data_IF_623776666576
#
_entry.id   IF_623776666576
#
_cell.length_a   1.000
_cell.length_b   1.000
_cell.length_c   1.000
_cell.angle_alpha   90.00
_cell.angle_beta   90.00
_cell.angle_gamma   90.00
#
_symmetry.space_group_name_H-M   'P 1'
#
loop_
_entity.id
_entity.type
_entity.pdbx_description
1 polymer ?
#
# COMPACT_ATOMS: atom_id res chain seq x y z
N UNK A 1 40.85 46.37 24.48
CA UNK A 1 41.89 45.44 24.25
C UNK A 1 40.92 44.12 24.16
N UNK A 2 42.09 43.48 23.09
CA UNK A 2 41.07 41.88 22.71
C UNK A 2 40.11 41.77 22.86
N UNK A 3 39.09 41.77 20.82
CA UNK A 3 40.25 41.20 19.43
C UNK A 3 40.32 39.35 19.72
N UNK A 4 39.43 39.12 19.22
CA UNK A 4 38.93 38.12 18.09
C UNK A 4 39.25 37.01 18.08
N UNK A 5 38.73 35.95 17.31
CA UNK A 5 37.48 36.42 16.28
C UNK A 5 36.77 34.41 16.07
N UNK A 6 35.75 34.87 15.62
CA UNK A 6 35.02 33.42 14.28
C UNK A 6 35.37 32.00 14.15
N UNK A 7 34.37 31.20 14.13
CA UNK A 7 34.46 30.26 13.16
C UNK A 7 32.70 30.10 12.14
N UNK A 8 33.29 30.19 11.37
CA UNK A 8 32.26 30.45 10.16
C UNK A 8 32.14 28.94 9.20
N UNK A 9 30.83 28.17 9.80
CA UNK A 9 30.46 26.75 9.33
C UNK A 9 29.11 27.16 8.51
N UNK A 10 29.73 27.24 6.80
CA UNK A 10 28.60 27.63 5.90
C UNK A 10 28.91 26.17 5.02
N UNK A 11 27.83 25.46 5.18
CA UNK A 11 27.70 24.24 4.47
C UNK A 11 26.33 24.57 3.16
N UNK A 12 26.49 24.48 2.18
CA UNK A 12 25.89 25.25 1.23
C UNK A 12 25.66 23.67 0.26
N UNK A 13 24.20 23.59 0.55
CA UNK A 13 23.72 22.16 -0.47
C UNK A 13 23.35 22.21 -1.97
N UNK A 14 23.70 22.33 -2.48
CA UNK A 14 22.82 22.29 -3.92
C UNK A 14 21.89 21.07 -4.38
N UNK A 15 20.78 22.01 -4.66
CA UNK A 15 19.36 20.74 -5.02
C UNK A 15 20.26 20.19 -6.30
N UNK A 16 20.54 19.51 -6.53
CA UNK A 16 21.01 18.87 -7.82
C UNK A 16 19.55 18.26 -8.45
N UNK A 17 19.33 18.73 -9.34
CA UNK A 17 18.11 18.12 -10.31
C UNK A 17 18.28 17.10 -10.86
N UNK A 18 17.40 15.54 -10.60
CA UNK A 18 17.88 14.52 -11.26
C UNK A 18 16.83 14.19 -12.58
N UNK A 19 18.10 14.67 -13.77
CA UNK A 19 17.97 14.05 -15.02
C UNK A 19 17.71 12.74 -15.38
N UNK A 20 16.36 12.02 -15.99
CA UNK A 20 16.67 10.82 -15.96
C UNK A 20 16.69 11.26 -17.72
N UNK A 21 17.83 10.24 -18.15
CA UNK A 21 18.37 10.14 -19.52
C UNK A 21 19.32 9.00 -19.38
N UNK A 22 19.30 8.30 -20.33
CA UNK A 22 20.24 7.16 -21.20
C UNK A 22 20.31 5.62 -20.25
N UNK A 23 19.80 4.31 -20.65
CA UNK A 23 19.87 3.36 -20.92
C UNK A 23 18.81 2.57 -21.26
N UNK A 24 19.64 1.96 -22.33
CA UNK A 24 19.22 0.33 -23.25
C UNK A 24 18.40 0.40 -23.52
N UNK A 25 18.28 0.12 -24.96
CA UNK A 25 17.94 -1.30 -25.78
C UNK A 25 16.21 -1.58 -25.94
N UNK A 26 15.69 -1.16 -26.80
CA UNK A 26 14.59 -2.27 -27.86
C UNK A 26 14.85 -1.22 -29.20
N UNK A 27 14.35 -2.24 -30.58
CA UNK A 27 14.23 -1.73 -32.13
C UNK A 27 12.80 -1.46 -31.93
N UNK A 28 12.96 -0.34 -32.10
CA UNK A 28 11.86 0.43 -33.13
C UNK A 28 11.63 0.51 -34.42
N UNK A 29 11.28 0.07 -35.45
CA UNK A 29 10.95 0.64 -36.51
C UNK A 29 10.68 1.83 -36.97
N UNK A 30 11.24 2.30 -37.69
CA UNK A 30 11.25 3.85 -37.90
C UNK A 30 10.76 3.85 -39.60
N UNK A 31 9.16 3.80 -39.88
CA UNK A 31 8.62 4.09 -41.41
C UNK A 31 8.87 5.78 -41.04
N UNK A 32 9.83 5.79 -42.08
CA UNK A 32 9.77 6.80 -43.20
C UNK A 32 9.10 7.21 -43.84
N UNK A 33 7.92 8.02 -43.55
CA UNK A 33 7.43 8.71 -44.95
C UNK A 33 7.61 9.48 -45.63
N UNK A 34 8.80 9.91 -46.73
CA UNK A 34 9.07 10.94 -47.21
C UNK A 34 8.42 11.62 -47.98
N UNK A 35 7.54 12.61 -48.26
CA UNK A 35 6.98 13.59 -49.11
C UNK A 35 7.43 14.71 -49.66
N UNK A 36 8.32 14.39 -50.70
CA UNK A 36 8.70 15.57 -51.61
C UNK A 36 7.58 16.19 -52.25
N UNK A 37 7.50 17.48 -51.79
CA UNK A 37 7.06 18.59 -52.43
C UNK A 37 7.81 19.65 -52.82
N UNK A 38 8.00 19.80 -54.43
CA UNK A 38 8.67 20.53 -55.19
C UNK A 38 7.97 22.01 -55.35
N UNK A 39 8.39 23.23 -54.26
CA UNK A 39 8.18 24.77 -55.11
C UNK A 39 9.09 25.64 -54.51
N UNK A 40 9.89 25.99 -55.63
CA UNK A 40 10.45 27.28 -55.63
C UNK A 40 9.95 28.50 -54.78
N UNK A 41 10.94 28.76 -53.63
CA UNK A 41 10.22 30.11 -53.53
C UNK A 41 10.37 30.91 -52.56
N UNK A 42 11.50 31.52 -51.78
CA UNK A 42 11.37 32.36 -50.60
C UNK A 42 10.32 32.17 -49.59
N UNK A 43 11.49 32.32 -48.25
CA UNK A 43 10.84 32.58 -46.86
C UNK A 43 9.78 31.25 -46.19
N UNK A 44 10.86 30.14 -45.70
CA UNK A 44 10.27 29.31 -44.60
C UNK A 44 10.63 30.21 -42.87
N UNK A 45 9.36 30.55 -42.42
CA UNK A 45 9.36 30.44 -40.86
C UNK A 45 9.55 29.08 -40.20
N UNK A 46 10.84 29.09 -39.30
CA UNK A 46 11.13 28.23 -38.68
C UNK A 46 9.90 27.85 -37.26
N UNK A 47 8.62 27.27 -37.81
CA UNK A 47 8.09 26.20 -36.74
C UNK A 47 8.73 25.42 -36.09
N UNK A 48 9.08 25.56 -34.32
CA UNK A 48 9.32 24.26 -34.05
C UNK A 48 8.11 23.57 -33.53
N UNK A 49 8.10 22.56 -34.42
CA UNK A 49 6.90 21.38 -33.78
C UNK A 49 7.77 20.97 -32.79
N UNK A 50 7.00 21.34 -31.64
CA UNK A 50 7.08 20.44 -29.81
C UNK A 50 6.25 19.11 -30.45
N UNK A 51 7.51 18.08 -30.71
CA UNK A 51 6.90 16.68 -30.65
C UNK A 51 6.52 16.19 -29.38
N UNK A 52 5.13 15.94 -29.12
CA UNK A 52 5.52 15.43 -27.71
C UNK A 52 5.55 13.71 -27.70
N UNK A 53 7.12 13.17 -27.57
CA UNK A 53 7.15 11.68 -27.64
C UNK A 53 6.06 11.66 -27.28
N UNK A 54 4.82 10.31 -27.90
CA UNK A 54 4.15 9.70 -27.55
C UNK A 54 4.59 8.38 -27.04
N UNK A 55 5.01 8.84 -25.45
CA UNK A 55 5.49 7.37 -24.51
C UNK A 55 3.84 7.36 -24.56
N UNK A 56 4.08 5.86 -24.45
CA UNK A 56 2.90 5.19 -24.21
C UNK A 56 2.15 5.11 -22.71
N UNK A 57 1.17 5.79 -22.43
CA UNK A 57 0.53 6.31 -21.43
C UNK A 57 1.03 4.73 -20.51
N UNK A 58 1.26 5.10 -18.95
CA UNK A 58 1.51 4.17 -18.12
C UNK A 58 -0.06 3.35 -18.15
N UNK A 59 0.04 1.61 -17.81
CA UNK A 59 -1.14 0.96 -17.74
C UNK A 59 -1.34 1.52 -16.37
N UNK A 60 -3.44 1.39 -16.30
CA UNK A 60 -3.49 1.93 -15.16
C UNK A 60 -3.04 1.27 -13.74
N UNK A 61 -2.98 2.18 -12.53
CA UNK A 61 -2.41 1.56 -11.34
C UNK A 61 -3.04 0.46 -11.03
N UNK A 62 -4.57 0.36 -11.20
CA UNK A 62 -5.42 -1.11 -11.29
C UNK A 62 -5.44 -2.09 -12.10
N UNK A 63 -5.10 -2.90 -11.56
CA UNK A 63 -4.79 -4.42 -12.61
C UNK A 63 -6.63 -4.49 -13.26
N UNK A 64 -7.17 -3.78 -13.35
CA UNK A 64 -8.80 -4.11 -14.41
C UNK A 64 -9.48 -4.82 -13.09
N UNK A 65 -10.73 -5.31 -13.66
CA UNK A 65 -12.05 -5.70 -12.84
C UNK A 65 -11.47 -6.85 -12.07
N UNK A 66 -11.54 -6.83 -10.91
CA UNK A 66 -11.53 -8.20 -9.94
C UNK A 66 -12.71 -9.58 -11.11
N UNK A 67 -12.21 -10.29 -11.89
CA UNK A 67 -12.99 -11.34 -11.81
C UNK A 67 -12.88 -12.28 -10.69
N UNK A 68 -13.58 -13.28 -10.57
CA UNK A 68 -13.81 -14.80 -9.80
C UNK A 68 -13.01 -15.35 -10.37
N UNK A 69 -11.69 -15.92 -10.50
CA UNK A 69 -11.43 -16.86 -11.29
C UNK A 69 -11.82 -18.26 -10.83
N UNK A 70 -12.74 -19.13 -11.82
CA UNK A 70 -13.61 -20.14 -11.22
C UNK A 70 -11.82 -21.25 -10.73
N UNK A 71 -11.95 -22.05 -9.92
CA UNK A 71 -11.05 -22.85 -9.41
C UNK A 71 -10.33 -22.50 -7.93
N UNK A 72 -10.78 -21.13 -7.56
CA UNK A 72 -10.25 -21.05 -6.45
C UNK A 72 -11.09 -21.99 -4.97
N UNK A 73 -10.10 -22.36 -4.10
CA UNK A 73 -10.96 -23.24 -3.16
C UNK A 73 -11.72 -22.06 -2.73
N UNK A 74 -12.92 -23.01 -2.32
CA UNK A 74 -13.77 -22.55 -1.51
C UNK A 74 -13.28 -23.04 -0.51
N UNK A 75 -13.18 -22.20 0.86
CA UNK A 75 -12.57 -22.92 2.59
C UNK A 75 -14.45 -23.53 2.83
N UNK A 76 -13.59 -24.62 3.31
CA UNK A 76 -14.85 -25.33 3.95
C UNK A 76 -15.18 -24.78 5.18
N UNK A 77 -14.62 -23.65 5.36
CA UNK A 77 -15.03 -22.47 6.73
C UNK A 77 -14.86 -21.00 6.32
N UNK A 78 -15.00 -20.34 7.48
CA UNK A 78 -15.37 -18.68 7.75
C UNK A 78 -13.43 -18.27 7.08
N UNK A 79 -13.61 -17.63 6.48
CA UNK A 79 -12.38 -16.80 5.55
C UNK A 79 -11.52 -15.94 6.37
N UNK A 80 -10.47 -16.87 7.16
CA UNK A 80 -9.53 -15.80 7.32
C UNK A 80 -8.93 -14.33 7.09
N UNK A 81 -9.14 -13.59 7.66
CA UNK A 81 -8.86 -12.09 7.28
C UNK A 81 -8.09 -11.73 8.32
N UNK A 82 -6.65 -10.66 7.94
CA UNK A 82 -6.15 -9.50 9.07
C UNK A 82 -6.54 -8.32 8.63
N UNK A 83 -6.72 -7.64 9.39
CA UNK A 83 -7.03 -5.99 9.61
C UNK A 83 -6.10 -5.08 10.24
N UNK A 84 -5.40 -4.22 8.78
CA UNK A 84 -4.41 -3.58 9.07
C UNK A 84 -5.02 -1.77 9.23
N UNK A 85 -4.95 -1.56 10.71
CA UNK A 85 -5.58 -0.13 10.94
C UNK A 85 -7.37 -0.27 11.25
N UNK A 86 -7.83 -1.50 12.65
CA UNK A 86 -8.66 -1.93 12.33
C UNK A 86 -9.78 -0.81 13.61
N UNK A 87 -8.79 0.36 13.91
CA UNK A 87 -9.77 1.37 14.50
C UNK A 87 -10.46 2.57 13.80
N UNK A 88 -9.53 2.77 13.02
CA UNK A 88 -10.28 3.43 11.53
C UNK A 88 -11.19 3.19 10.97
N UNK A 89 -11.77 4.48 10.01
CA UNK A 89 -12.92 4.32 9.29
C UNK A 89 -13.36 2.66 8.75
N UNK A 90 -11.99 2.10 7.80
CA UNK A 90 -12.45 1.43 6.95
C UNK A 90 -12.54 0.14 8.06
N UNK A 91 -11.40 0.40 8.69
CA UNK A 91 -11.33 -1.04 10.22
C UNK A 91 -12.68 -1.24 10.92
N UNK A 92 -13.06 -0.14 10.87
CA UNK A 92 -14.34 -0.49 12.35
C UNK A 92 -15.53 -1.01 10.92
N UNK A 93 -15.79 -0.42 10.15
CA UNK A 93 -16.39 -1.08 8.98
C UNK A 93 -16.40 -2.40 8.39
N UNK A 94 -15.35 -2.72 8.30
CA UNK A 94 -15.01 -4.06 8.00
C UNK A 94 -14.96 -5.25 9.14
N UNK A 95 -15.47 -4.48 10.03
CA UNK A 95 -15.58 -5.29 11.62
C UNK A 95 -17.15 -5.71 11.62
N UNK A 96 -17.56 -4.34 11.66
CA UNK A 96 -19.50 -4.17 11.21
C UNK A 96 -19.88 -5.40 10.60
N UNK A 97 -19.15 -5.72 8.96
CA UNK A 97 -19.56 -7.32 8.28
C UNK A 97 -19.05 -8.00 8.49
N UNK A 98 -18.04 -8.08 9.32
CA UNK A 98 -17.29 -9.72 9.70
C UNK A 98 -17.99 -9.90 11.09
N UNK A 99 -18.70 -9.18 12.09
CA UNK A 99 -20.08 -9.06 12.88
C UNK A 99 -21.40 -9.81 12.26
N UNK A 100 -21.87 -9.27 11.42
CA UNK A 100 -22.93 -9.34 10.65
C UNK A 100 -23.15 -10.87 9.76
N UNK A 101 -21.77 -11.64 9.61
CA UNK A 101 -21.10 -12.73 8.91
C UNK A 101 -20.15 -13.75 9.55
N UNK A 102 -20.37 -14.30 11.02
CA UNK A 102 -19.38 -14.64 11.29
C UNK A 102 -18.92 -16.24 10.69
N UNK A 103 -20.57 -16.83 9.93
CA UNK A 103 -20.28 -17.59 9.49
C UNK A 103 -19.00 -17.83 7.92
N UNK A 104 -19.03 -16.48 7.33
CA UNK A 104 -18.34 -16.04 6.19
C UNK A 104 -16.78 -15.53 6.50
N UNK A 105 -16.74 -14.84 7.34
CA UNK A 105 -15.32 -14.26 7.97
C UNK A 105 -14.83 -14.65 9.75
N UNK A 106 -13.21 -14.86 9.52
CA UNK A 106 -12.90 -14.87 11.30
C UNK A 106 -11.46 -13.74 10.73
N UNK A 107 -11.79 -13.21 11.96
CA UNK A 107 -10.69 -12.21 12.44
C UNK A 107 -9.26 -12.99 12.86
N UNK A 108 -8.39 -12.88 12.18
CA UNK A 108 -6.95 -13.23 12.50
C UNK A 108 -6.00 -12.64 13.85
N UNK A 109 -6.20 -11.35 13.26
CA UNK A 109 -5.05 -10.18 13.27
C UNK A 109 -5.33 -9.16 13.24
N UNK A 110 -5.12 -7.91 14.33
CA UNK A 110 -6.03 -6.62 14.26
C UNK A 110 -4.53 -5.89 14.64
N UNK A 111 -4.52 -4.95 14.00
CA UNK A 111 -3.21 -4.01 13.96
C UNK A 111 -4.60 -2.43 14.49
N UNK A 112 -3.55 -1.63 15.21
CA UNK A 112 -4.13 0.30 15.64
C UNK A 112 -2.91 0.91 15.38
N UNK A 113 -3.35 2.82 15.44
CA UNK A 113 -2.44 3.48 15.72
C UNK A 113 -2.17 3.63 17.12
N UNK A 114 -3.10 4.46 18.35
CA UNK A 114 -3.12 4.63 19.23
C UNK A 114 -4.56 5.13 20.09
N UNK A 115 -5.34 4.43 19.46
CA UNK A 115 -7.01 4.12 20.35
C UNK A 115 -6.56 2.64 20.66
N UNK A 116 -6.54 2.42 22.04
CA UNK A 116 -6.22 1.42 22.53
C UNK A 116 -7.41 1.18 23.01
N UNK A 117 -8.50 2.03 23.57
CA UNK A 117 -10.04 1.20 23.98
C UNK A 117 -10.84 1.06 22.82
N UNK A 118 -10.82 1.53 22.03
CA UNK A 118 -11.30 0.75 20.84
C UNK A 118 -10.80 -0.76 20.38
N UNK A 119 -9.90 -1.05 20.44
CA UNK A 119 -8.91 -1.61 19.93
C UNK A 119 -9.08 -3.26 21.22
N UNK A 120 -9.56 -2.71 22.54
CA UNK A 120 -9.64 -3.60 23.71
C UNK A 120 -11.00 -4.15 23.25
N UNK A 121 -11.99 -3.17 22.83
CA UNK A 121 -13.32 -3.78 22.84
C UNK A 121 -13.43 -4.73 21.43
N UNK A 122 -12.67 -4.27 20.34
CA UNK A 122 -12.96 -4.97 19.03
C UNK A 122 -12.10 -6.29 19.25
N UNK A 123 -10.93 -6.70 20.44
CA UNK A 123 -10.36 -8.42 20.89
C UNK A 123 -11.04 -9.16 21.50
N UNK A 124 -11.80 -8.20 22.46
CA UNK A 124 -12.74 -8.67 23.16
C UNK A 124 -14.30 -9.66 22.49
N UNK A 125 -14.48 -8.68 21.34
CA UNK A 125 -15.45 -9.19 20.39
C UNK A 125 -14.88 -10.58 19.53
N UNK A 126 -13.92 -9.91 18.69
CA UNK A 126 -13.82 -10.92 17.59
C UNK A 126 -12.47 -11.97 18.31
N UNK A 127 -11.71 -11.96 19.13
CA UNK A 127 -10.85 -12.79 19.66
C UNK A 127 -9.73 -13.23 18.75
N UNK A 128 -9.14 -12.21 17.96
CA UNK A 128 -7.97 -12.37 17.32
C UNK A 128 -6.57 -13.17 17.72
N UNK A 129 -5.85 -14.02 17.14
CA UNK A 129 -4.61 -14.79 17.66
C UNK A 129 -3.62 -13.78 17.80
N UNK A 130 -3.50 -12.41 16.83
CA UNK A 130 -2.52 -11.39 16.95
C UNK A 130 -2.71 -10.06 17.35
N UNK A 131 -2.49 -9.07 18.01
CA UNK A 131 -2.73 -7.81 17.80
C UNK A 131 -1.42 -7.00 18.04
N UNK A 132 -1.72 -5.67 17.40
CA UNK A 132 -0.75 -4.80 17.18
C UNK A 132 -1.12 -3.22 17.45
N UNK A 133 0.11 -2.40 18.66
CA UNK A 133 -0.41 -1.16 18.29
C UNK A 133 1.23 -0.37 18.32
N UNK A 134 1.10 0.23 17.05
CA UNK A 134 1.94 0.80 16.69
C UNK A 134 2.31 1.80 17.56
N UNK A 135 1.69 2.50 18.43
CA UNK A 135 2.46 3.26 19.60
C UNK A 135 2.63 2.24 20.49
N UNK A 136 4.16 2.49 20.44
CA UNK A 136 4.71 1.17 21.86
C UNK A 136 4.25 1.96 23.07
N UNK A 137 4.35 3.04 23.53
CA UNK A 137 3.67 3.82 24.59
C UNK A 137 2.60 3.51 25.60
N UNK A 138 1.62 2.50 24.37
CA UNK A 138 0.62 2.50 25.03
C UNK A 138 0.19 0.49 25.02
N UNK A 139 1.27 0.15 25.20
CA UNK A 139 1.37 -1.45 24.81
C UNK A 139 1.15 -2.14 26.35
N UNK A 140 1.10 -1.26 27.69
CA UNK A 140 0.73 -2.00 28.83
C UNK A 140 -0.58 -1.20 29.25
N UNK A 141 -1.20 -0.45 28.50
CA UNK A 141 -2.36 0.09 28.84
C UNK A 141 -3.20 -0.88 28.21
N UNK A 142 -2.94 -1.35 27.27
CA UNK A 142 -3.70 -2.33 26.25
C UNK A 142 -3.60 -3.62 26.75
N UNK A 143 -2.47 -4.01 27.42
CA UNK A 143 -2.72 -5.11 28.60
C UNK A 143 -2.93 -5.38 29.41
N UNK A 144 -3.92 -4.46 30.13
CA UNK A 144 -4.61 -3.86 31.17
C UNK A 144 -5.98 -3.85 31.03
N UNK A 145 -6.36 -3.28 29.85
CA UNK A 145 -7.63 -3.31 29.20
C UNK A 145 -7.68 -4.59 28.88
N UNK A 146 -6.99 -5.64 28.69
CA UNK A 146 -6.86 -6.63 28.37
C UNK A 146 -6.93 -8.15 29.83
N UNK A 147 -6.42 -7.46 30.75
CA UNK A 147 -6.32 -8.11 31.95
C UNK A 147 -7.53 -9.33 31.98
N UNK A 148 -8.76 -8.72 31.57
CA UNK A 148 -10.05 -9.40 32.15
C UNK A 148 -10.66 -10.52 31.30
N UNK A 149 -9.71 -10.65 30.13
CA UNK A 149 -9.86 -11.51 29.16
C UNK A 149 -9.47 -13.30 28.92
N UNK A 150 -10.12 -14.04 28.63
CA UNK A 150 -9.75 -15.49 29.04
C UNK A 150 -9.09 -15.58 27.91
N UNK A 151 -8.82 -15.41 26.55
CA UNK A 151 -8.31 -15.97 25.56
C UNK A 151 -7.15 -14.26 25.16
N UNK A 152 -6.20 -14.41 25.60
CA UNK A 152 -5.57 -13.13 25.57
C UNK A 152 -4.40 -13.26 24.06
N UNK A 153 -4.63 -12.63 23.36
CA UNK A 153 -3.67 -12.40 22.00
C UNK A 153 -2.34 -12.26 22.25
N UNK A 154 -1.60 -12.74 21.20
CA UNK A 154 -0.17 -12.25 21.47
C UNK A 154 -0.16 -10.60 21.00
N UNK A 155 0.66 -10.00 21.77
CA UNK A 155 1.04 -8.22 21.65
C UNK A 155 1.81 -8.26 21.40
N UNK A 156 2.67 -7.47 19.44
CA UNK A 156 3.46 -7.12 18.96
C UNK A 156 3.52 -5.58 19.56
N UNK A 157 4.45 -4.70 19.93
CA UNK A 157 4.00 -3.55 19.91
C UNK A 157 4.82 -3.16 18.15
N UNK A 158 4.48 -1.89 18.24
CA UNK A 158 5.33 -0.89 17.33
C UNK A 158 5.39 -1.05 16.36
N UNK A 159 5.82 -0.69 15.03
CA UNK A 159 5.67 -0.69 13.72
C UNK A 159 5.96 -2.19 13.34
N UNK A 160 7.02 -3.11 13.57
CA UNK A 160 7.17 -4.24 12.86
C UNK A 160 5.65 -5.23 13.73
N UNK A 161 4.80 -5.10 15.16
CA UNK A 161 3.50 -5.32 14.44
C UNK A 161 2.59 -5.55 13.86
N UNK A 162 2.32 -4.03 13.24
CA UNK A 162 1.79 -4.13 11.86
C UNK A 162 2.34 -4.66 10.99
N UNK A 163 3.52 -5.38 10.60
CA UNK A 163 3.97 -5.58 9.98
C UNK A 163 3.84 -7.61 10.00
N UNK A 164 3.75 -7.85 11.12
CA UNK A 164 3.57 -9.40 11.65
C UNK A 164 2.03 -9.69 11.16
N UNK A 165 0.96 -8.48 11.77
CA UNK A 165 -0.54 -8.67 11.35
C UNK A 165 -0.21 -8.77 10.09
N UNK A 166 0.21 -8.04 8.86
CA UNK A 166 -0.09 -7.97 7.79
C UNK A 166 0.27 -9.38 7.12
N UNK A 167 1.37 -9.75 7.74
CA UNK A 167 1.87 -11.52 7.11
C UNK A 167 1.68 -12.55 8.06
N UNK A 168 0.23 -12.12 8.82
CA UNK A 168 0.14 -13.45 9.57
C UNK A 168 -0.33 -14.75 9.11
N UNK A 169 -0.32 -16.00 9.43
CA UNK A 169 0.41 -17.29 8.66
C UNK A 169 -1.03 -17.99 8.14
N UNK A 170 -2.51 -17.67 9.53
CA UNK A 170 -3.20 -17.71 9.29
C UNK A 170 -4.31 -17.25 7.84
N UNK A 171 -3.73 -15.87 7.89
CA UNK A 171 -4.89 -14.94 7.46
C UNK A 171 -4.78 -15.23 5.59
N UNK A 172 -5.71 -15.13 5.04
CA UNK A 172 -5.74 -15.27 3.51
C UNK A 172 -6.03 -14.16 2.99
N UNK A 173 -6.54 -13.31 3.35
CA UNK A 173 -6.99 -11.90 2.99
C UNK A 173 -6.44 -10.87 4.18
N UNK A 174 -5.94 -9.40 3.38
CA UNK A 174 -5.43 -8.40 5.04
C UNK A 174 -6.52 -7.01 4.11
N UNK A 175 -6.83 -6.62 5.22
CA UNK A 175 -7.62 -5.31 4.60
C UNK A 175 -6.70 -4.09 5.02
N UNK A 176 -6.49 -3.03 4.44
CA UNK A 176 -5.25 -2.49 4.54
C UNK A 176 -6.32 -1.04 5.03
N UNK A 177 -6.40 -0.47 6.03
CA UNK A 177 -6.94 0.64 7.09
C UNK A 177 -6.07 1.77 7.11
N UNK A 178 -4.82 1.50 7.08
CA UNK A 178 -3.88 2.63 7.37
C UNK A 178 -3.93 3.54 6.40
N UNK A 179 -3.85 4.89 6.50
CA UNK A 179 -3.74 5.85 5.33
C UNK A 179 -2.59 6.07 5.39
N UNK A 180 -2.31 6.96 3.96
CA UNK A 180 -0.74 7.46 3.23
C UNK A 180 0.15 6.28 3.38
N UNK A 181 1.17 6.40 3.33
CA UNK A 181 2.61 5.51 3.27
C UNK A 181 2.57 4.78 4.26
N UNK A 182 2.19 5.10 5.21
CA UNK A 182 2.44 4.12 6.08
C UNK A 182 1.83 2.62 5.78
N UNK A 183 0.76 2.77 5.09
CA UNK A 183 0.51 1.13 4.50
C UNK A 183 0.87 0.42 3.84
N UNK A 184 2.09 1.34 3.07
CA UNK A 184 3.51 0.21 2.32
C UNK A 184 4.07 -0.39 2.66
N UNK A 185 5.00 -0.49 3.92
CA UNK A 185 4.83 -1.35 4.20
C UNK A 185 4.47 -3.10 4.79
N UNK A 186 3.44 -3.10 5.49
CA UNK A 186 2.75 -3.62 5.86
C UNK A 186 1.82 -4.59 4.50
N UNK A 187 1.70 -3.69 3.39
CA UNK A 187 1.05 -4.40 2.22
C UNK A 187 2.19 -4.86 1.39
N UNK A 188 3.70 -4.37 1.32
CA UNK A 188 4.73 -5.34 0.96
C UNK A 188 4.78 -6.26 1.58
N UNK A 189 4.78 -6.43 3.01
CA UNK A 189 4.64 -7.86 3.28
C UNK A 189 3.91 -8.89 3.68
N UNK A 190 2.57 -8.29 3.23
CA UNK A 190 1.00 -9.07 2.93
C UNK A 190 1.74 -9.99 1.69
N UNK A 191 1.88 -9.22 0.47
CA UNK A 191 2.10 -9.65 -0.52
C UNK A 191 3.24 -10.63 -0.60
N UNK A 192 4.77 -10.32 -0.21
CA UNK A 192 5.63 -11.65 0.24
C UNK A 192 5.27 -12.68 0.46
N UNK A 193 4.08 -12.42 1.63
CA UNK A 193 3.55 -13.62 2.55
C UNK A 193 2.45 -14.36 1.66
N UNK A 194 2.17 -13.91 0.17
CA UNK A 194 1.17 -13.99 -0.83
C UNK A 194 -0.09 -14.45 -0.25
N UNK A 195 -0.97 -13.19 0.78
CA UNK A 195 -1.87 -13.06 1.34
C UNK A 195 -2.72 -11.66 -0.06
N UNK A 196 -3.84 -12.34 -0.60
CA UNK A 196 -4.43 -10.94 -0.96
C UNK A 196 -4.71 -10.19 -0.30
N UNK A 197 -5.11 -8.38 -0.49
CA UNK A 197 -4.79 -7.14 -0.57
C UNK A 197 -5.62 -6.66 -0.56
N UNK A 198 -7.11 -6.49 0.49
CA UNK A 198 -8.12 -5.46 -0.05
C UNK A 198 -7.58 -3.98 0.35
N UNK A 199 -7.34 -3.77 -0.67
CA UNK A 199 -6.42 -2.09 -0.70
C UNK A 199 -8.02 -1.07 -0.33
N UNK A 200 -7.84 -0.36 0.50
CA UNK A 200 -8.90 0.56 0.50
C UNK A 200 -8.13 2.04 0.42
N UNK A 201 -6.84 2.32 0.80
CA UNK A 201 -5.46 3.40 0.51
C UNK A 201 -5.20 3.23 -1.24
N UNK A 202 -5.72 4.55 -1.75
CA UNK A 202 -4.93 4.26 -3.13
C UNK A 202 -3.66 5.18 -3.05
N UNK A 203 -3.29 6.21 -1.80
CA UNK A 203 -1.63 6.72 -1.29
C UNK A 203 -1.07 5.55 -1.64
N UNK A 204 -1.23 4.31 -1.40
CA UNK A 204 -0.43 3.15 -1.40
C UNK A 204 0.19 2.46 -2.99
N UNK A 205 -0.53 2.96 -3.93
CA UNK A 205 -0.40 2.97 -5.15
C UNK A 205 -0.02 3.85 -5.58
N UNK A 206 -0.50 4.89 -5.26
CA UNK A 206 -0.07 6.53 -6.10
C UNK A 206 1.59 6.41 -5.98
N UNK A 207 1.79 6.21 -4.40
CA UNK A 207 3.37 6.46 -4.27
C UNK A 207 3.93 4.76 -4.72
N UNK A 208 3.68 3.97 -4.15
CA UNK A 208 4.51 2.86 -4.45
C UNK A 208 3.91 1.58 -5.70
N UNK A 209 3.04 2.06 -6.30
CA UNK A 209 2.44 1.55 -7.65
C UNK A 209 3.74 0.60 -8.33
N UNK A 210 4.63 1.45 -9.11
CA UNK A 210 5.53 0.59 -10.09
C UNK A 210 6.79 -0.24 -8.93
N UNK A 211 6.46 -0.54 -7.71
CA UNK A 211 7.12 -1.65 -6.81
C UNK A 211 6.37 -2.29 -6.40
N UNK A 212 4.97 -2.09 -6.13
CA UNK A 212 3.93 -3.05 -5.42
C UNK A 212 3.36 -3.78 -6.85
N UNK A 213 3.11 -3.12 -7.68
CA UNK A 213 2.22 -4.15 -8.96
C UNK A 213 2.83 -5.40 -9.26
N UNK A 214 4.28 -4.98 -9.41
CA UNK A 214 5.17 -6.10 -10.32
C UNK A 214 5.22 -7.13 -8.71
N UNK A 215 5.42 -6.77 -7.63
CA UNK A 215 5.55 -8.07 -6.46
C UNK A 215 4.39 -8.62 -6.21
N UNK A 216 3.72 -7.97 -6.65
CA UNK A 216 1.89 -8.42 -6.51
C UNK A 216 1.53 -9.89 -7.71
N UNK A 217 2.08 -9.56 -8.78
CA UNK A 217 2.56 -10.03 -10.04
C UNK A 217 3.39 -11.57 -9.85
N UNK A 218 4.49 -10.78 -9.25
CA UNK A 218 5.93 -12.45 -8.49
C UNK A 218 4.72 -13.39 -7.29
N UNK A 219 4.03 -12.26 -6.80
CA UNK A 219 3.48 -13.54 -5.53
C UNK A 219 2.59 -14.04 -6.11
N UNK A 220 1.54 -13.88 -7.59
CA UNK A 220 -0.13 -14.10 -7.62
C UNK A 220 -0.80 -13.84 -6.79
N UNK A 221 -0.78 -12.60 -6.03
CA UNK A 221 -1.31 -11.78 -5.10
C UNK A 221 -2.51 -11.07 -6.07
N UNK A 222 -3.77 -10.90 -5.44
CA UNK A 222 -4.49 -10.32 -5.95
C UNK A 222 -4.59 -9.15 -5.14
N UNK A 223 -4.95 -7.68 -5.89
CA UNK A 223 -4.90 -6.49 -5.09
C UNK A 223 -6.33 -5.80 -5.62
N UNK A 224 -7.28 -6.11 -4.57
CA UNK A 224 -8.57 -6.12 -4.64
C UNK A 224 -9.11 -4.21 -4.13
N UNK A 225 -9.79 -3.49 -5.26
CA UNK A 225 -10.40 -2.46 -4.45
C UNK A 225 -11.09 -2.77 -3.34
N UNK A 226 -10.99 -1.80 -2.29
CA UNK A 226 -12.09 -1.48 -1.18
C UNK A 226 -12.91 -0.14 -1.59
N UNK A 227 -11.77 0.69 -2.27
CA UNK A 227 -12.16 2.02 -2.14
C UNK A 227 -13.41 2.48 -3.16
N UNK A 228 -14.64 3.15 -2.55
CA UNK A 228 -16.00 3.07 -3.14
C UNK A 228 -15.74 3.68 -5.05
N UNK A 229 -14.90 4.56 -5.36
CA UNK A 229 -14.47 5.15 -6.10
C UNK A 229 -14.13 3.85 -7.58
N UNK A 230 -13.89 3.03 -6.79
CA UNK A 230 -12.93 2.17 -7.43
C UNK A 230 -13.38 0.10 -7.50
N UNK A 231 -14.58 0.46 -6.22
CA UNK A 231 -15.02 -0.78 -6.48
C UNK A 231 -16.55 -1.09 -7.40
#
# INVERSE_FOLDING_TARGET
MAAQPALKASFRGELNAVSFLDSSRGPFGQHKVDFTFQRKGKRAISLRRTCCSMQQAPPPAWPGRAVAEPGRRSLDGPKPISIVGSTGSIGTQTLDIVAENPDKFRVVALSAGSNVTLLADQVKTFKPKLVAVRNETLVDELKEALADCEEKPEIIPGEQGVIEVARHPDAITVVTGIVGCAGLKPTVAAIEAGKDIALANKETLIAGGPFVLPLAHKHKVKILPADSEHS
#
